data_IF_005394217663
#
_entry.id   IF_005394217663
#
_cell.length_a   1.000
_cell.length_b   1.000
_cell.length_c   1.000
_cell.angle_alpha   90.00
_cell.angle_beta   90.00
_cell.angle_gamma   90.00
#
_symmetry.space_group_name_H-M   'P 1'
#
loop_
_entity.id
_entity.type
_entity.pdbx_description
1 polymer ?
#
# COMPACT_ATOMS: atom_id res chain seq x y z
N UNK A 1 15.60 3.02 17.60
CA UNK A 1 15.98 1.76 16.92
C UNK A 1 14.95 1.95 15.83
N UNK A 2 14.72 0.73 15.19
CA UNK A 2 13.93 0.34 13.69
C UNK A 2 12.60 -0.62 14.54
N UNK A 3 11.89 -0.21 15.28
CA UNK A 3 10.82 -0.71 15.73
C UNK A 3 9.22 -1.36 14.53
N UNK A 4 8.97 -1.03 13.46
CA UNK A 4 7.75 -0.99 12.58
C UNK A 4 8.50 -1.90 11.47
N UNK A 5 8.10 -2.82 11.36
CA UNK A 5 8.01 -4.30 10.30
C UNK A 5 7.32 -4.24 9.38
N UNK A 6 7.97 -4.63 8.06
CA UNK A 6 7.24 -4.03 6.86
C UNK A 6 6.65 -5.39 6.22
N UNK A 7 4.91 -5.44 6.32
CA UNK A 7 4.31 -6.62 5.58
C UNK A 7 4.95 -7.27 5.01
N UNK A 8 5.29 -6.56 3.68
CA UNK A 8 5.71 -7.25 2.65
C UNK A 8 7.01 -8.15 2.55
N UNK A 9 8.17 -7.33 3.04
CA UNK A 9 9.50 -7.71 2.82
C UNK A 9 10.21 -8.08 4.34
N UNK A 10 9.54 -7.69 5.29
CA UNK A 10 10.17 -7.85 6.71
C UNK A 10 10.68 -7.56 7.55
N UNK A 11 11.34 -6.23 6.58
CA UNK A 11 12.29 -5.69 6.83
C UNK A 11 11.82 -4.71 8.41
N UNK A 12 12.76 -4.83 9.24
CA UNK A 12 12.39 -3.51 9.89
C UNK A 12 12.94 -2.18 9.42
N UNK A 13 12.38 -1.02 10.05
CA UNK A 13 12.38 0.20 9.82
C UNK A 13 12.33 1.45 10.48
N UNK A 14 12.40 2.22 10.66
CA UNK A 14 11.65 3.60 11.53
C UNK A 14 10.22 3.83 11.60
N UNK A 15 10.07 4.12 12.37
CA UNK A 15 8.71 4.58 12.91
C UNK A 15 8.29 5.72 11.98
N UNK A 16 9.42 6.60 11.61
CA UNK A 16 8.78 7.99 10.75
C UNK A 16 8.85 7.30 9.25
N UNK A 17 9.20 6.35 9.12
CA UNK A 17 9.02 5.82 7.69
C UNK A 17 7.61 4.89 7.43
N UNK A 18 6.73 4.60 8.24
CA UNK A 18 6.22 3.83 7.89
C UNK A 18 4.83 4.58 7.35
N UNK A 19 4.83 3.80 5.94
CA UNK A 19 3.65 3.76 5.11
C UNK A 19 2.38 2.93 5.59
N UNK A 20 0.94 3.77 4.91
CA UNK A 20 0.40 2.83 5.27
C UNK A 20 -0.98 2.71 3.76
N UNK A 21 -1.63 1.92 3.52
CA UNK A 21 -2.77 1.94 2.30
C UNK A 21 -3.47 3.48 2.77
N UNK A 22 -3.34 3.81 3.74
CA UNK A 22 -4.28 5.09 4.06
C UNK A 22 -3.64 6.19 3.48
N UNK A 23 -2.32 6.44 2.82
CA UNK A 23 -2.15 7.31 1.84
C UNK A 23 -2.55 7.31 0.31
N UNK A 24 -3.37 6.28 0.12
CA UNK A 24 -4.10 6.22 -1.56
C UNK A 24 -5.63 6.76 -1.21
N UNK A 25 -5.86 7.19 -0.08
CA UNK A 25 -6.95 8.49 0.29
C UNK A 25 -7.05 9.71 -0.77
N UNK A 26 -5.80 9.62 -0.94
CA UNK A 26 -5.40 11.23 -1.42
C UNK A 26 -5.50 11.32 -3.10
N UNK A 27 -5.47 9.83 -3.64
CA UNK A 27 -5.51 9.42 -5.00
C UNK A 27 -7.11 10.14 -5.82
N UNK A 28 -6.82 10.81 -6.73
CA UNK A 28 -7.95 11.09 -7.38
C UNK A 28 -8.40 9.40 -8.39
N UNK A 29 -7.76 8.46 -8.39
CA UNK A 29 -8.09 7.31 -9.08
C UNK A 29 -6.91 6.17 -9.26
N UNK A 30 -7.04 5.35 -8.50
CA UNK A 30 -8.61 4.55 -8.29
C UNK A 30 -8.46 5.24 -7.15
N UNK A 31 -10.41 4.93 -6.83
CA UNK A 31 -10.84 5.12 -5.49
C UNK A 31 -10.16 4.71 -4.73
N UNK A 32 -9.99 5.53 -3.32
CA UNK A 32 -9.72 4.88 -1.98
C UNK A 32 -10.77 3.95 -1.65
N UNK A 33 -11.81 3.81 -1.65
CA UNK A 33 -12.77 2.20 -1.50
C UNK A 33 -12.16 1.42 -2.48
N UNK A 34 -12.25 1.90 -4.10
CA UNK A 34 -11.60 0.45 -5.14
C UNK A 34 -10.15 -0.10 -4.43
N UNK A 35 -9.46 0.98 -3.80
CA UNK A 35 -8.04 0.62 -3.60
C UNK A 35 -8.30 -0.04 -2.25
N UNK A 36 -9.07 0.15 -1.31
CA UNK A 36 -9.09 -1.01 0.11
C UNK A 36 -9.54 -2.17 -0.52
N UNK A 37 -10.49 -2.31 -1.58
CA UNK A 37 -11.42 -3.63 -2.01
C UNK A 37 -9.46 -4.66 -2.76
N UNK A 38 -9.38 -3.86 -3.62
CA UNK A 38 -7.95 -4.71 -4.09
C UNK A 38 -6.74 -5.04 -3.14
N UNK A 39 -6.37 -4.13 -1.98
CA UNK A 39 -5.61 -4.81 -1.14
C UNK A 39 -6.04 -5.67 -0.16
N UNK A 40 -7.72 -5.44 0.09
CA UNK A 40 -7.72 -7.13 0.69
C UNK A 40 -7.32 -7.86 0.18
N UNK A 41 -7.40 -8.16 -1.49
CA UNK A 41 -7.21 -9.16 -1.95
C UNK A 41 -6.12 -9.98 -2.39
N UNK A 42 -5.26 -8.86 -1.43
CA UNK A 42 -3.85 -9.11 -1.15
C UNK A 42 -3.52 -9.94 0.29
N UNK A 43 -4.76 -9.94 0.92
CA UNK A 43 -4.56 -10.28 2.35
C UNK A 43 -3.66 -8.69 3.06
N UNK A 44 -3.85 -7.35 2.62
CA UNK A 44 -3.53 -6.37 3.33
C UNK A 44 -4.37 -5.40 3.59
N UNK A 45 -4.32 -5.13 4.91
CA UNK A 45 -5.03 -4.63 5.92
C UNK A 45 -4.66 -3.02 5.56
N UNK A 46 -5.72 -2.20 5.91
CA UNK A 46 -5.51 -0.76 6.24
C UNK A 46 -3.71 -0.19 6.75
N UNK A 47 -4.06 -0.75 8.05
CA UNK A 47 -2.80 -0.77 9.28
C UNK A 47 -1.59 -1.16 9.13
N UNK A 48 -1.34 -2.21 7.64
CA UNK A 48 0.12 -2.72 7.83
C UNK A 48 0.66 -1.81 7.46
N UNK A 49 1.85 -2.03 7.68
CA UNK A 49 3.13 -1.13 7.93
C UNK A 49 4.04 -1.57 6.50
N UNK A 50 4.30 -0.44 5.90
CA UNK A 50 5.29 -0.76 4.74
C UNK A 50 6.53 -0.34 5.00
N UNK A 51 7.44 0.11 4.40
CA UNK A 51 8.61 0.63 3.56
C UNK A 51 8.38 1.26 2.50
N UNK A 52 9.32 2.38 2.32
CA UNK A 52 8.89 3.79 0.99
C UNK A 52 9.00 2.44 -0.33
N UNK A 53 9.58 1.63 -0.42
CA UNK A 53 9.76 0.89 -1.35
C UNK A 53 8.67 -0.06 -1.76
N UNK A 54 8.17 -0.41 -1.04
CA UNK A 54 7.18 -1.72 -0.96
C UNK A 54 5.84 -0.90 -0.83
N UNK A 55 6.07 0.28 -0.47
CA UNK A 55 4.49 1.10 -0.81
C UNK A 55 4.51 1.62 -1.89
N UNK A 56 5.84 2.46 -2.97
CA UNK A 56 5.71 2.02 -4.07
C UNK A 56 5.33 0.95 -4.99
N UNK A 57 6.03 0.05 -4.73
CA UNK A 57 5.48 -1.14 -5.20
C UNK A 57 3.71 -0.94 -5.37
N UNK A 58 3.26 -1.06 -4.51
CA UNK A 58 2.48 -1.25 -4.15
C UNK A 58 0.89 -0.46 -4.97
N UNK A 59 1.73 1.03 -5.12
CA UNK A 59 1.34 1.92 -5.71
C UNK A 59 1.00 2.07 -6.92
N UNK A 60 2.41 1.58 -7.61
CA UNK A 60 2.63 1.13 -9.00
C UNK A 60 1.52 -0.03 -9.67
N UNK A 61 1.32 -1.33 -8.75
CA UNK A 61 0.79 -2.60 -8.50
C UNK A 61 -0.83 -1.84 -8.86
N UNK A 62 -1.29 -1.30 -7.50
CA UNK A 62 -2.86 -1.00 -7.65
C UNK A 62 -3.16 -0.01 -8.73
N UNK A 63 -2.86 0.93 -9.44
CA UNK A 63 -2.60 1.89 -10.88
C UNK A 63 -2.58 1.31 -11.46
N UNK A 64 -1.42 0.07 -11.97
CA UNK A 64 -1.82 -0.89 -13.26
C UNK A 64 -2.71 -2.00 -13.19
N UNK A 65 -3.50 -2.19 -12.25
CA UNK A 65 -4.56 -2.90 -12.18
C UNK A 65 -6.06 -2.53 -12.14
N UNK A 66 -5.72 -0.90 -12.23
CA UNK A 66 -7.39 -0.20 -12.17
C UNK A 66 -7.44 -0.38 -13.39
N UNK A 67 -5.82 0.54 -14.56
CA UNK A 67 -6.01 0.51 -15.91
C UNK A 67 -6.32 -0.47 -16.74
N UNK A 68 -5.88 -1.63 -16.23
CA UNK A 68 -6.44 -2.95 -16.47
C UNK A 68 -7.82 -3.25 -16.34
N UNK A 69 -8.46 -2.94 -15.71
CA UNK A 69 -10.15 -2.95 -15.47
C UNK A 69 -10.73 -1.86 -16.04
N UNK A 70 -10.23 -1.23 -16.25
CA UNK A 70 -10.57 -0.16 -17.29
C UNK A 70 -11.16 -0.63 -18.62
N UNK A 71 -10.21 -1.26 -19.31
CA UNK A 71 -9.89 -2.06 -20.92
C UNK A 71 -10.92 -3.06 -20.84
#
# INVERSE_FOLDING_TARGET
MKNAQCKKCLNKFYEKNIYTIQQFQYRKEPTYKWSLEFFKKLDISEWDSFCEQCITYYSKKSKDAWEKFKI
#
